data_IF_824411669987
#
_entry.id   IF_824411669987
#
_cell.length_a   1.000
_cell.length_b   1.000
_cell.length_c   1.000
_cell.angle_alpha   90.00
_cell.angle_beta   90.00
_cell.angle_gamma   90.00
#
_symmetry.space_group_name_H-M   'P 1'
#
loop_
_entity.id
_entity.type
_entity.pdbx_description
1 polymer ?
#
# COMPACT_ATOMS: atom_id res chain seq x y z
N UNK A 1 -11.92 12.69 17.10
CA UNK A 1 -10.64 13.30 16.44
C UNK A 1 -10.23 12.16 15.71
N UNK A 2 -9.78 12.07 14.64
CA UNK A 2 -9.11 11.72 13.64
C UNK A 2 -7.34 11.14 13.94
N UNK A 3 -7.11 9.87 14.54
CA UNK A 3 -5.99 10.16 14.73
C UNK A 3 -4.96 9.88 13.47
N UNK A 4 -4.08 10.60 13.60
CA UNK A 4 -3.35 11.20 12.08
C UNK A 4 -2.29 10.52 11.72
N UNK A 5 -2.06 9.34 11.69
CA UNK A 5 0.09 8.96 11.95
C UNK A 5 -0.22 7.11 11.37
N UNK A 6 -1.42 6.64 11.13
CA UNK A 6 -0.95 5.68 10.35
C UNK A 6 -2.03 4.81 9.01
N UNK A 7 -1.16 4.82 8.14
CA UNK A 7 -1.99 5.00 6.62
C UNK A 7 -2.55 3.60 7.26
N UNK A 8 -4.06 3.98 7.07
CA UNK A 8 -4.48 2.34 7.02
C UNK A 8 -4.60 1.42 5.82
N UNK A 9 -4.67 0.26 5.61
CA UNK A 9 -4.52 -0.52 4.57
C UNK A 9 -5.85 -0.36 3.77
N UNK A 10 -6.71 0.52 3.97
CA UNK A 10 -8.02 0.68 3.25
C UNK A 10 -7.56 1.89 2.31
N UNK A 11 -6.80 3.20 2.98
CA UNK A 11 -6.73 4.19 2.10
C UNK A 11 -5.34 3.16 1.07
N UNK A 12 -4.22 2.93 1.69
CA UNK A 12 -3.56 2.50 0.18
C UNK A 12 -4.45 1.35 -0.60
N UNK A 13 -5.35 0.58 -0.02
CA UNK A 13 -6.07 -0.15 -1.21
C UNK A 13 -6.79 0.85 -2.05
N UNK A 14 -7.30 2.33 -1.59
CA UNK A 14 -7.99 3.50 -2.30
C UNK A 14 -6.93 3.66 -3.66
N UNK A 15 -5.67 3.99 -2.87
CA UNK A 15 -4.38 4.80 -4.06
C UNK A 15 -3.93 3.38 -4.83
N UNK A 16 -4.50 2.38 -4.51
CA UNK A 16 -4.00 0.80 -4.97
C UNK A 16 -4.76 0.41 -6.28
N UNK A 17 -6.22 1.17 -5.91
CA UNK A 17 -7.35 0.29 -6.44
C UNK A 17 -7.28 0.80 -8.58
N UNK A 18 -7.45 0.28 -9.13
CA UNK A 18 -7.08 0.30 -10.89
C UNK A 18 -6.08 0.04 -11.28
N UNK A 19 -4.90 -0.65 -10.45
CA UNK A 19 -3.76 -1.22 -10.90
C UNK A 19 -3.65 -2.45 -11.44
N UNK A 20 -2.80 -2.51 -12.70
CA UNK A 20 -3.00 -3.93 -13.32
C UNK A 20 -2.16 -4.67 -12.36
N UNK A 21 -2.56 -5.75 -11.37
CA UNK A 21 -2.13 -6.74 -11.10
C UNK A 21 -1.62 -8.26 -12.25
N UNK A 22 -0.25 -8.84 -11.35
CA UNK A 22 0.51 -8.80 -10.42
C UNK A 22 1.24 -7.46 -10.53
N UNK A 23 1.23 -6.98 -9.97
CA UNK A 23 2.57 -6.02 -9.26
C UNK A 23 3.25 -6.63 -7.75
N UNK A 24 4.70 -5.75 -8.20
CA UNK A 24 5.69 -5.77 -7.10
C UNK A 24 5.51 -4.96 -6.18
N UNK A 25 6.11 -4.90 -4.69
CA UNK A 25 6.39 -3.92 -4.02
C UNK A 25 6.62 -2.37 -5.05
N UNK A 26 7.59 -2.59 -5.21
CA UNK A 26 8.53 -1.30 -5.90
C UNK A 26 7.40 -0.91 -6.25
N UNK A 27 6.42 -1.09 -7.43
CA UNK A 27 5.79 -0.90 -8.07
C UNK A 27 4.38 -0.41 -7.17
N UNK A 28 3.82 -1.26 -6.35
CA UNK A 28 2.94 -0.46 -5.25
C UNK A 28 3.44 0.96 -4.70
N UNK A 29 4.99 1.44 -4.33
CA UNK A 29 5.37 2.45 -3.92
C UNK A 29 5.51 3.16 -4.84
N UNK A 30 5.96 3.15 -6.47
CA UNK A 30 5.84 4.31 -7.12
C UNK A 30 4.54 4.34 -7.62
N UNK A 31 3.27 3.50 -7.76
CA UNK A 31 1.85 4.04 -7.66
C UNK A 31 1.70 5.07 -7.01
N UNK A 32 2.03 4.76 -5.64
CA UNK A 32 1.23 5.22 -4.86
C UNK A 32 1.95 6.34 -4.70
N UNK A 33 2.91 6.67 -4.66
CA UNK A 33 4.14 8.03 -4.75
C UNK A 33 3.31 8.94 -6.07
N UNK A 34 3.09 8.11 -7.34
CA UNK A 34 2.11 8.78 -8.45
C UNK A 34 0.69 9.67 -7.60
N UNK A 35 0.03 8.57 -6.83
CA UNK A 35 -1.21 8.54 -6.55
C UNK A 35 -1.08 10.02 -5.70
N UNK A 36 0.08 10.49 -4.94
CA UNK A 36 0.23 11.55 -3.97
C UNK A 36 0.15 10.75 -2.33
N UNK A 37 0.45 9.49 -2.33
CA UNK A 37 0.05 8.85 -1.06
C UNK A 37 0.99 9.66 0.19
N UNK A 38 0.73 9.46 1.38
CA UNK A 38 1.50 10.06 2.25
C UNK A 38 2.41 9.61 2.91
N UNK A 39 3.69 9.80 3.76
CA UNK A 39 5.16 9.26 3.80
C UNK A 39 4.65 7.91 5.25
N UNK A 40 3.35 7.91 5.74
CA UNK A 40 2.70 6.80 6.25
C UNK A 40 2.58 5.72 5.70
N UNK A 41 1.72 6.03 4.08
CA UNK A 41 1.83 5.22 3.14
C UNK A 41 2.62 4.52 2.80
N UNK A 42 3.64 5.28 2.55
CA UNK A 42 5.36 4.72 1.89
C UNK A 42 5.94 4.22 2.63
N UNK A 43 5.92 4.65 4.04
CA UNK A 43 6.64 3.37 4.84
C UNK A 43 6.21 2.37 5.43
N UNK A 44 4.69 2.21 5.11
CA UNK A 44 4.12 0.85 5.50
C UNK A 44 4.65 -0.13 3.74
N UNK A 45 4.26 0.41 2.68
CA UNK A 45 4.50 -0.23 1.64
C UNK A 45 5.92 -0.74 1.65
N UNK A 46 6.83 0.48 1.82
CA UNK A 46 8.50 -0.33 2.62
C UNK A 46 8.69 -1.27 3.38
N UNK A 47 7.90 -1.14 4.10
CA UNK A 47 8.28 -2.06 5.24
C UNK A 47 7.42 -3.54 4.51
N UNK A 48 6.75 -3.61 3.66
CA UNK A 48 6.41 -4.51 3.12
C UNK A 48 7.42 -5.89 2.47
N UNK A 49 7.29 -6.97 2.47
CA UNK A 49 8.06 -8.09 1.75
C UNK A 49 7.68 -7.72 0.38
N UNK A 50 9.70 -7.95 -0.21
CA UNK A 50 9.23 -7.92 -1.56
C UNK A 50 8.94 -8.89 -2.29
N UNK A 51 7.61 -9.41 -2.51
CA UNK A 51 6.93 -9.99 -3.07
C UNK A 51 6.13 -9.69 -3.98
N UNK A 52 5.40 -10.12 -4.87
CA UNK A 52 4.49 -10.74 -5.85
C UNK A 52 2.98 -10.24 -5.42
N UNK A 53 2.51 -9.11 -5.48
CA UNK A 53 0.76 -9.11 -5.25
C UNK A 53 -0.03 -9.24 -6.37
N UNK A 54 -1.13 -10.05 -6.06
CA UNK A 54 -2.15 -10.70 -7.31
C UNK A 54 -2.93 -9.61 -7.69
N UNK A 55 -3.29 -8.97 -6.18
CA UNK A 55 -4.58 -8.37 -5.80
C UNK A 55 -4.52 -6.96 -4.62
N UNK A 56 -5.85 -6.09 -4.95
CA UNK A 56 -5.40 -5.23 -3.60
C UNK A 56 -5.49 -6.07 -2.56
N UNK A 57 -6.02 -7.18 -2.52
CA UNK A 57 -6.70 -7.99 -1.09
C UNK A 57 -5.53 -7.99 -0.87
N UNK A 58 -4.63 -8.63 -1.68
CA UNK A 58 -3.47 -9.45 -0.90
C UNK A 58 -2.40 -8.46 -0.47
N UNK A 59 -2.38 -7.01 -0.81
CA UNK A 59 -1.31 -5.37 -0.22
C UNK A 59 -2.41 -5.32 0.90
N UNK A 60 -3.62 -5.17 0.90
CA UNK A 60 -4.42 -5.23 1.96
C UNK A 60 -4.25 -6.26 3.34
N UNK A 61 -3.89 -7.46 3.19
CA UNK A 61 -3.79 -7.82 4.01
C UNK A 61 -2.25 -8.32 4.47
N UNK A 62 -1.03 -7.46 3.52
CA UNK A 62 0.34 -7.66 4.27
C UNK A 62 0.51 -6.16 4.41
N UNK A 63 -0.15 -5.28 4.10
CA UNK A 63 -0.27 -4.10 5.08
C UNK A 63 -0.95 -4.28 6.36
N UNK A 64 -1.79 -4.81 6.43
CA UNK A 64 -2.35 -5.22 8.00
C UNK A 64 -1.92 -6.11 8.88
N UNK A 65 -0.61 -6.95 8.57
CA UNK A 65 0.47 -8.13 8.95
C UNK A 65 1.71 -7.00 9.37
N UNK A 66 1.83 -5.88 8.89
CA UNK A 66 2.94 -4.82 9.39
C UNK A 66 2.65 -3.80 9.88
N UNK A 67 1.55 -3.73 10.42
CA UNK A 67 0.89 -2.37 11.13
C UNK A 67 0.62 -3.03 12.37
#
# INVERSE_FOLDING_TARGET
>A
MARPDHASAAEIQTYLSGMQYPASKQQLAEHAEQQGATLGVRTVIDALPDDEYSDAAAVSRAVGAVE
#
